data_IF_220484975995
#
_entry.id   IF_220484975995
#
_cell.length_a   1.000
_cell.length_b   1.000
_cell.length_c   1.000
_cell.angle_alpha   90.00
_cell.angle_beta   90.00
_cell.angle_gamma   90.00
#
_symmetry.space_group_name_H-M   'P 1'
#
loop_
_entity.id
_entity.type
_entity.pdbx_description
1 polymer ?
#
# COMPACT_ATOMS: atom_id res chain seq x y z
N UNK A 1 14.37 -27.40 -13.91
CA UNK A 1 13.87 -26.44 -13.01
C UNK A 1 14.32 -26.28 -11.44
N UNK A 2 14.47 -24.57 -11.85
CA UNK A 2 15.72 -24.69 -10.03
C UNK A 2 14.68 -24.63 -9.00
N UNK A 3 14.77 -24.21 -7.67
CA UNK A 3 14.46 -24.54 -6.74
C UNK A 3 13.32 -23.44 -6.55
N UNK A 4 13.88 -21.90 -7.20
CA UNK A 4 12.65 -20.92 -7.46
C UNK A 4 11.53 -21.23 -7.90
N UNK A 5 11.76 -21.89 -8.92
CA UNK A 5 10.58 -22.16 -9.97
C UNK A 5 9.38 -23.30 -8.87
N UNK A 6 10.12 -24.19 -8.12
CA UNK A 6 9.35 -25.28 -7.53
C UNK A 6 9.01 -24.63 -6.76
N UNK A 7 9.43 -23.60 -5.89
CA UNK A 7 8.81 -23.02 -5.21
C UNK A 7 7.28 -22.14 -5.22
N UNK A 8 7.73 -21.42 -6.59
CA UNK A 8 7.03 -20.42 -7.41
C UNK A 8 5.51 -21.31 -8.01
N UNK A 9 6.02 -22.63 -7.90
CA UNK A 9 4.83 -23.85 -8.48
C UNK A 9 4.01 -23.82 -6.98
N UNK A 10 4.90 -24.20 -6.20
CA UNK A 10 4.08 -24.29 -4.82
C UNK A 10 3.50 -23.36 -4.54
N UNK A 11 3.50 -22.22 -4.24
CA UNK A 11 2.75 -20.83 -4.31
C UNK A 11 1.66 -21.02 -5.13
N UNK A 12 1.65 -21.00 -6.13
CA UNK A 12 0.97 -21.13 -6.80
C UNK A 12 -0.28 -21.82 -7.09
N UNK A 13 -0.28 -23.29 -6.23
CA UNK A 13 -1.02 -23.96 -5.86
C UNK A 13 -2.32 -23.47 -4.93
N UNK A 14 -1.21 -22.83 -4.04
CA UNK A 14 -1.81 -22.67 -2.49
C UNK A 14 -2.74 -20.90 -2.71
N UNK A 15 -1.61 -19.90 -3.57
CA UNK A 15 -1.76 -18.65 -3.49
C UNK A 15 -1.24 -17.69 -4.24
N UNK A 16 -2.28 -18.00 -5.44
CA UNK A 16 -2.17 -17.30 -6.88
C UNK A 16 -2.09 -15.83 -6.74
N UNK A 17 -2.99 -15.48 -6.01
CA UNK A 17 -2.85 -13.73 -5.27
C UNK A 17 -1.29 -13.56 -5.20
N UNK A 18 -0.66 -14.30 -4.58
CA UNK A 18 0.76 -13.83 -3.93
C UNK A 18 1.51 -13.70 -5.08
N UNK A 19 1.56 -14.88 -5.90
CA UNK A 19 2.74 -15.51 -6.37
C UNK A 19 2.16 -13.49 -7.81
N UNK A 20 1.37 -13.36 -8.16
CA UNK A 20 0.84 -12.18 -9.28
C UNK A 20 1.13 -11.09 -8.63
N UNK A 21 1.49 -10.98 -7.19
CA UNK A 21 1.83 -9.46 -6.36
C UNK A 21 3.17 -9.68 -6.41
N UNK A 22 3.84 -10.51 -6.04
CA UNK A 22 4.93 -10.89 -6.75
C UNK A 22 5.95 -10.31 -7.74
N UNK A 23 5.27 -10.79 -8.75
CA UNK A 23 5.45 -10.58 -10.39
C UNK A 23 5.45 -9.35 -10.61
N UNK A 24 4.49 -9.02 -10.24
CA UNK A 24 4.30 -7.18 -10.02
C UNK A 24 5.23 -6.33 -9.76
N UNK A 25 5.24 -6.87 -8.59
CA UNK A 25 6.59 -5.97 -7.59
C UNK A 25 7.91 -5.80 -8.75
N UNK A 26 8.35 -7.31 -8.71
CA UNK A 26 9.50 -7.68 -9.69
C UNK A 26 9.99 -6.51 -11.21
N UNK A 27 8.29 -6.71 -11.72
CA UNK A 27 8.21 -5.76 -12.67
C UNK A 27 8.29 -4.01 -12.29
N UNK A 28 7.84 -3.87 -11.27
CA UNK A 28 8.06 -2.03 -10.94
C UNK A 28 9.68 -2.16 -10.78
N UNK A 29 10.38 -3.27 -10.26
CA UNK A 29 11.62 -3.01 -9.80
C UNK A 29 12.92 -3.23 -11.00
N UNK A 30 12.56 -3.82 -11.87
CA UNK A 30 13.08 -4.05 -12.99
C UNK A 30 12.64 -3.02 -14.08
N UNK A 31 11.85 -1.82 -14.12
CA UNK A 31 11.29 -1.05 -14.79
C UNK A 31 11.82 0.51 -14.24
N UNK A 32 12.37 -0.14 -13.32
CA UNK A 32 13.32 1.04 -12.70
C UNK A 32 12.61 2.49 -11.63
N UNK A 33 11.12 1.91 -11.80
CA UNK A 33 10.37 2.29 -11.05
C UNK A 33 10.42 2.32 -9.22
N UNK A 34 11.02 2.10 -8.86
CA UNK A 34 11.44 2.35 -7.60
C UNK A 34 11.84 3.89 -7.37
N UNK A 35 10.56 4.09 -6.93
CA UNK A 35 10.62 5.87 -6.53
C UNK A 35 11.00 5.77 -4.94
N UNK A 36 12.12 6.43 -4.90
CA UNK A 36 12.31 6.81 -3.32
C UNK A 36 11.05 8.34 -3.15
N UNK A 37 10.43 8.39 -2.10
CA UNK A 37 9.89 9.27 -2.68
C UNK A 37 10.68 10.52 -1.35
N UNK A 38 10.17 12.12 -2.45
CA UNK A 38 10.82 13.11 -2.40
C UNK A 38 10.55 13.29 -0.28
N UNK A 39 9.28 13.43 0.05
CA UNK A 39 9.18 13.12 1.15
C UNK A 39 9.37 12.28 2.11
N UNK A 40 10.13 12.27 3.65
CA UNK A 40 9.86 11.54 4.11
C UNK A 40 8.75 10.98 5.23
N UNK A 41 7.94 11.98 5.33
CA UNK A 41 6.40 11.11 5.63
C UNK A 41 5.98 10.00 4.76
N UNK A 42 6.23 9.81 3.25
CA UNK A 42 5.61 9.10 2.59
C UNK A 42 6.38 7.31 2.42
N UNK A 43 7.54 7.88 2.77
CA UNK A 43 8.52 6.98 2.83
C UNK A 43 8.43 5.60 4.02
N UNK A 44 8.21 6.40 5.05
CA UNK A 44 7.92 5.77 6.42
C UNK A 44 6.81 5.09 6.93
N UNK A 45 5.83 5.61 5.92
CA UNK A 45 4.14 5.35 6.07
C UNK A 45 3.88 4.20 4.90
N UNK A 46 4.71 4.27 4.06
CA UNK A 46 4.67 3.60 3.07
C UNK A 46 4.77 1.82 3.75
N UNK A 47 6.39 2.22 4.91
CA UNK A 47 7.13 1.11 5.21
C UNK A 47 5.75 0.48 6.21
N UNK A 48 5.60 1.29 6.83
CA UNK A 48 4.67 0.61 7.95
C UNK A 48 3.15 0.13 7.43
N UNK A 49 2.47 0.94 6.67
CA UNK A 49 1.44 0.19 6.12
C UNK A 49 1.87 -0.83 5.46
N UNK A 50 2.55 -1.53 4.36
CA UNK A 50 3.19 -2.42 3.90
C UNK A 50 3.33 -3.65 5.02
N UNK A 51 4.01 -3.31 5.94
CA UNK A 51 4.09 -4.39 7.18
C UNK A 51 3.17 -4.85 7.84
N UNK A 52 2.56 -3.90 8.26
CA UNK A 52 0.79 -3.94 8.55
C UNK A 52 0.32 -5.18 7.89
N UNK A 53 -0.04 -4.88 6.25
CA UNK A 53 -0.72 -5.23 5.43
C UNK A 53 0.09 -6.79 5.03
N UNK A 54 1.16 -6.80 5.21
CA UNK A 54 2.23 -8.35 5.10
C UNK A 54 1.92 -8.00 3.23
N UNK A 55 2.07 -6.98 2.93
CA UNK A 55 2.31 -6.59 1.28
C UNK A 55 3.99 -5.79 1.01
N UNK A 56 4.62 -5.97 -0.05
CA UNK A 56 5.83 -5.49 -0.88
C UNK A 56 5.57 -4.15 -0.84
N UNK A 57 4.75 -3.90 -1.63
CA UNK A 57 4.50 -2.51 -1.99
C UNK A 57 2.58 -1.89 -2.41
N UNK A 58 2.66 -0.45 -2.00
CA UNK A 58 1.43 -0.23 -1.97
C UNK A 58 1.14 0.64 -3.81
N UNK A 59 2.40 0.61 -4.61
CA UNK A 59 2.20 0.83 -5.88
C UNK A 59 1.81 -0.02 -7.13
N UNK A 60 1.63 -1.27 -6.72
CA UNK A 60 1.43 -2.13 -7.51
C UNK A 60 -0.26 -1.69 -8.27
N UNK A 61 -0.22 -1.55 -9.14
CA UNK A 61 -1.34 -1.35 -9.41
C UNK A 61 -2.59 -2.65 -9.83
N UNK A 62 -3.43 -2.61 -9.05
CA UNK A 62 -4.30 -4.17 -8.71
C UNK A 62 -5.20 -3.60 -7.83
N UNK A 63 -6.48 -4.23 -8.00
CA UNK A 63 -8.09 -4.14 -6.93
C UNK A 63 -7.62 -4.69 -6.30
N UNK A 64 -7.19 -5.99 -5.30
CA UNK A 64 -7.44 -6.90 -4.92
C UNK A 64 -7.49 -5.72 -3.66
N UNK A 65 -8.18 -6.14 -2.30
CA UNK A 65 -8.84 -5.65 -1.47
C UNK A 65 -8.01 -5.25 -0.55
N UNK A 66 -6.84 -5.86 -0.47
CA UNK A 66 -5.65 -5.68 0.62
C UNK A 66 -4.97 -4.24 0.09
N UNK A 67 -4.76 -4.71 -1.48
CA UNK A 67 -3.42 -3.12 -1.85
C UNK A 67 -4.81 -1.94 -1.91
N UNK A 68 -6.10 -1.65 -1.76
CA UNK A 68 -6.84 -0.99 -2.24
C UNK A 68 -7.24 -0.39 -0.16
N UNK A 69 -7.28 -1.20 0.38
CA UNK A 69 -6.91 -0.95 2.05
C UNK A 69 -6.45 -0.41 2.35
N UNK A 70 -4.87 -0.55 1.95
CA UNK A 70 -3.61 -0.08 2.26
C UNK A 70 -3.24 0.71 1.76
N UNK A 71 -3.74 1.36 -0.06
CA UNK A 71 -3.93 2.96 -0.48
C UNK A 71 -4.81 4.04 0.56
N UNK A 72 -5.75 3.23 1.08
CA UNK A 72 -6.68 4.40 1.67
C UNK A 72 -6.33 4.55 3.05
N UNK A 73 -5.41 3.99 3.52
CA UNK A 73 -5.06 4.39 5.10
C UNK A 73 -4.17 5.27 5.07
N UNK A 74 -3.34 5.08 4.01
CA UNK A 74 -2.10 5.72 3.43
C UNK A 74 -2.57 7.09 3.40
N UNK A 75 -3.12 7.04 2.26
CA UNK A 75 -3.21 8.46 1.91
C UNK A 75 -4.82 9.30 2.87
N UNK A 76 -5.05 8.53 3.52
CA UNK A 76 -6.12 9.19 4.48
C UNK A 76 -5.04 9.92 5.87
N UNK A 77 -4.26 9.20 6.17
CA UNK A 77 -2.88 9.99 6.83
C UNK A 77 -2.27 10.65 6.67
N UNK A 78 -1.91 10.92 5.21
CA UNK A 78 -1.40 11.71 4.63
C UNK A 78 -2.23 13.23 4.55
N UNK A 79 -3.49 12.52 4.09
CA UNK A 79 -4.39 13.72 3.95
C UNK A 79 -4.36 14.22 5.40
N UNK A 80 -4.85 13.52 6.59
CA UNK A 80 -4.89 14.31 7.99
C UNK A 80 -3.38 14.84 8.33
N UNK A 81 -2.10 14.48 7.99
CA UNK A 81 -1.12 15.22 8.04
C UNK A 81 -0.56 16.43 7.25
N UNK A 82 -1.85 17.06 7.00
CA UNK A 82 -2.06 18.43 5.82
C UNK A 82 -1.31 18.22 4.31
N UNK A 83 -0.91 16.91 3.67
CA UNK A 83 -0.46 17.33 2.24
C UNK A 83 -1.58 17.55 1.46
N UNK A 84 -1.32 18.02 0.72
CA UNK A 84 -2.58 18.45 -0.28
C UNK A 84 -3.11 16.91 -0.87
N UNK A 85 -3.85 17.08 -1.94
CA UNK A 85 -4.12 15.84 -2.63
C UNK A 85 -3.62 16.05 -4.39
N UNK A 86 -3.02 17.28 -4.34
CA UNK A 86 -2.40 16.87 -5.57
C UNK A 86 -0.56 16.91 -5.10
N UNK A 87 -0.06 17.23 -4.17
CA UNK A 87 0.88 16.62 -3.35
C UNK A 87 0.98 15.24 -3.42
N UNK A 88 0.07 14.47 -2.65
CA UNK A 88 0.08 13.18 -2.56
C UNK A 88 -0.13 12.55 -3.88
N UNK A 89 -0.94 12.94 -5.15
CA UNK A 89 -1.01 12.27 -6.10
C UNK A 89 -0.11 12.22 -7.12
N UNK A 90 1.03 13.17 -6.74
CA UNK A 90 2.42 13.90 -7.43
C UNK A 90 3.51 12.59 -6.85
N UNK A 91 3.49 12.29 -5.87
CA UNK A 91 4.53 11.38 -4.96
C UNK A 91 4.04 10.11 -5.18
N UNK A 92 2.59 9.52 -5.56
CA UNK A 92 2.18 8.34 -5.77
C UNK A 92 1.90 7.70 -7.39
N UNK A 93 1.88 8.85 -7.97
CA UNK A 93 1.52 9.16 -9.48
C UNK A 93 -0.19 8.87 -9.94
N UNK A 94 -0.64 9.10 -9.14
CA UNK A 94 -2.07 9.31 -9.24
C UNK A 94 -2.76 9.95 -8.99
N UNK A 95 -3.81 10.69 -9.73
CA UNK A 95 -4.86 11.51 -9.99
C UNK A 95 -5.54 12.00 -8.88
N UNK A 96 -6.12 13.30 -8.92
CA UNK A 96 -6.80 14.14 -7.67
C UNK A 96 -8.04 13.14 -7.48
N UNK A 97 -8.85 13.10 -8.19
CA UNK A 97 -10.10 11.77 -8.69
C UNK A 97 -9.63 10.36 -7.64
N UNK A 98 -8.51 9.64 -7.75
CA UNK A 98 -8.11 8.87 -7.54
C UNK A 98 -8.23 8.42 -6.10
N UNK A 99 -7.55 9.74 -5.63
CA UNK A 99 -7.39 9.98 -3.88
C UNK A 99 -8.15 10.22 -3.64
N UNK A 100 -9.48 11.18 -3.64
CA UNK A 100 -10.69 11.27 -3.12
C UNK A 100 -11.40 10.26 -3.42
N UNK A 101 -11.33 9.04 -3.84
CA UNK A 101 -11.86 8.11 -4.02
C UNK A 101 -11.59 7.05 -2.79
N UNK A 102 -10.24 7.05 -2.72
CA UNK A 102 -9.34 6.14 -1.48
C UNK A 102 -9.66 6.75 -0.20
N UNK A 103 -10.00 8.00 -0.57
CA UNK A 103 -10.47 8.65 1.11
C UNK A 103 -11.77 7.80 1.59
N UNK A 104 -12.99 7.88 0.69
CA UNK A 104 -13.88 7.84 0.28
C UNK A 104 -13.94 6.07 0.98
N UNK A 105 -12.94 5.48 0.83
CA UNK A 105 -12.90 3.99 0.62
C UNK A 105 -12.24 3.76 2.19
N UNK A 106 -11.59 4.82 2.63
CA UNK A 106 -10.91 4.49 3.90
C UNK A 106 -12.02 4.98 4.94
N UNK A 107 -13.20 5.41 4.40
CA UNK A 107 -14.17 5.72 5.44
C UNK A 107 -15.15 4.71 5.62
N UNK A 108 -15.34 3.71 4.69
CA UNK A 108 -16.02 2.36 4.39
C UNK A 108 -15.11 1.44 5.38
N UNK A 109 -13.81 1.17 5.01
CA UNK A 109 -13.18 0.28 5.83
C UNK A 109 -12.72 0.58 7.39
N UNK A 110 -12.65 2.12 7.43
CA UNK A 110 -12.34 2.28 8.95
C UNK A 110 -13.40 1.72 9.89
N UNK A 111 -14.95 1.28 9.32
CA UNK A 111 -15.99 0.68 10.02
C UNK A 111 -16.17 -0.62 9.69
N UNK A 112 -15.34 -1.01 9.55
CA UNK A 112 -15.44 -2.66 8.39
C UNK A 112 -14.82 -3.44 9.81
N UNK A 113 -15.18 -4.13 10.52
CA UNK A 113 -14.50 -5.23 11.33
C UNK A 113 -13.44 -5.69 11.21
N UNK A 114 -13.21 -6.13 9.52
CA UNK A 114 -11.97 -6.94 9.19
C UNK A 114 -10.61 -6.06 9.41
N UNK A 115 -11.19 -4.82 9.30
CA UNK A 115 -10.28 -3.58 8.69
C UNK A 115 -9.79 -2.46 10.03
N UNK A 116 -10.64 -2.61 10.46
CA UNK A 116 -10.87 -1.12 12.01
C UNK A 116 -9.62 -1.30 13.05
N UNK A 117 -9.73 -3.01 13.12
CA UNK A 117 -8.38 -2.50 14.12
C UNK A 117 -6.63 -2.20 13.66
N UNK A 118 -6.81 -3.10 12.38
CA UNK A 118 -5.63 -3.12 11.14
C UNK A 118 -5.42 -1.43 11.20
N UNK A 119 -6.12 -0.53 10.81
CA UNK A 119 -6.21 0.72 10.85
C UNK A 119 -5.74 1.56 11.94
N UNK A 120 -6.64 1.16 12.91
CA UNK A 120 -5.84 1.71 14.07
C UNK A 120 -4.53 1.38 14.69
N UNK A 121 -4.11 0.53 14.39
CA UNK A 121 -2.53 0.25 14.70
C UNK A 121 -2.10 1.15 14.15
N UNK A 122 -2.05 1.04 12.59
CA UNK A 122 -1.25 1.87 11.85
C UNK A 122 -1.52 3.28 12.38
N UNK A 123 -2.54 3.61 12.16
CA UNK A 123 -2.72 4.72 12.91
C UNK A 123 -1.81 5.33 14.12
N UNK A 124 -1.68 4.42 15.12
CA UNK A 124 -1.00 4.68 16.26
C UNK A 124 0.29 4.49 16.00
N UNK A 125 0.78 3.62 15.34
CA UNK A 125 2.67 3.00 15.22
C UNK A 125 2.97 4.86 14.53
N UNK A 126 2.01 5.03 13.66
CA UNK A 126 2.81 6.39 12.88
C UNK A 126 2.30 8.09 14.26
N UNK A 127 1.36 7.85 14.82
CA UNK A 127 1.86 9.25 16.02
C UNK A 127 2.77 8.77 16.84
N UNK A 128 3.21 7.59 17.05
CA UNK A 128 4.19 7.15 17.76
C UNK A 128 5.52 7.76 17.21
N UNK A 129 6.13 7.38 15.43
CA UNK A 129 7.16 7.99 15.41
C UNK A 129 7.13 9.52 14.81
N UNK A 130 5.93 10.32 14.78
CA UNK A 130 6.33 11.39 14.49
C UNK A 130 6.04 12.75 15.47
N UNK A 131 5.70 12.13 16.88
CA UNK A 131 5.78 12.90 18.17
C UNK A 131 6.61 11.87 19.42
#
# INVERSE_FOLDING_TARGET
MNEIDKLLKKLKQDQNTLLENFREEVLIIQSGQQKKYAHKDFEVLNEIVCRHFGIPTIFVQTRKIYYVAARSVFDFILRNNGHTLGFIGSQTNRGHTTIINSLKIYEGFSKDVSYKDLYLEIENEWKTLTY
#
